data_IF_651754943603
#
_entry.id   IF_651754943603
#
_cell.length_a   1.000
_cell.length_b   1.000
_cell.length_c   1.000
_cell.angle_alpha   90.00
_cell.angle_beta   90.00
_cell.angle_gamma   90.00
#
_symmetry.space_group_name_H-M   'P 1'
#
loop_
_entity.id
_entity.type
_entity.pdbx_description
1 polymer ?
#
# COMPACT_ATOMS: atom_id res chain seq x y z
N UNK A 1 14.71 -22.75 7.63
CA UNK A 1 14.44 -22.38 7.48
C UNK A 1 14.31 -21.68 6.80
N UNK A 2 14.06 -20.92 7.01
CA UNK A 2 13.97 -19.59 6.79
C UNK A 2 13.40 -20.07 5.32
N UNK A 3 13.24 -20.56 5.01
CA UNK A 3 12.89 -20.26 3.39
C UNK A 3 11.74 -19.54 3.04
N UNK A 4 10.67 -19.93 4.22
CA UNK A 4 9.93 -18.69 4.19
C UNK A 4 10.59 -17.34 3.84
N UNK A 5 11.41 -16.49 3.94
CA UNK A 5 11.98 -15.53 3.81
C UNK A 5 12.15 -15.49 2.68
N UNK A 6 11.93 -16.34 2.04
CA UNK A 6 12.26 -16.53 0.62
C UNK A 6 10.55 -16.05 -0.58
N UNK A 7 9.89 -16.62 0.00
CA UNK A 7 8.86 -16.38 -0.10
C UNK A 7 8.11 -14.73 -0.18
N UNK A 8 8.35 -14.69 1.29
CA UNK A 8 7.43 -13.19 1.40
C UNK A 8 8.76 -12.29 1.01
N UNK A 9 9.47 -12.61 0.33
CA UNK A 9 10.16 -11.39 -0.46
C UNK A 9 9.75 -11.26 -1.87
N UNK A 10 9.28 -11.97 -2.42
CA UNK A 10 8.26 -11.69 -3.84
C UNK A 10 7.30 -11.87 -3.50
N UNK A 11 6.91 -11.44 -2.39
CA UNK A 11 5.46 -10.82 -2.31
C UNK A 11 4.50 -9.85 -1.13
N UNK A 12 5.57 -9.09 -0.91
CA UNK A 12 5.91 -8.13 0.04
C UNK A 12 6.84 -6.75 -0.36
N UNK A 13 6.02 -5.97 -0.40
CA UNK A 13 7.26 -4.52 -0.68
C UNK A 13 7.13 -3.52 0.78
N UNK A 14 7.85 -3.14 1.26
CA UNK A 14 7.64 -1.93 1.99
C UNK A 14 8.43 -0.62 1.70
N UNK A 15 7.85 0.87 2.60
CA UNK A 15 8.30 1.64 2.16
C UNK A 15 8.06 2.68 3.25
N UNK A 16 9.30 3.41 3.53
CA UNK A 16 9.10 4.46 3.99
C UNK A 16 8.30 5.57 3.64
N UNK A 17 7.69 6.32 4.28
CA UNK A 17 7.32 7.22 4.53
C UNK A 17 6.75 8.46 5.18
N UNK A 18 7.27 9.43 4.85
CA UNK A 18 7.55 10.78 5.24
C UNK A 18 6.56 11.42 5.87
N UNK A 19 5.51 10.88 6.27
CA UNK A 19 3.96 11.27 6.49
C UNK A 19 3.64 10.81 7.96
N UNK A 20 3.18 11.53 8.50
CA UNK A 20 2.47 10.50 10.06
C UNK A 20 1.67 9.54 9.21
N UNK A 21 0.67 8.22 10.09
CA UNK A 21 0.32 7.23 10.09
C UNK A 21 -1.19 7.54 9.51
N UNK A 22 -1.57 8.85 10.16
CA UNK A 22 -3.09 9.25 9.92
C UNK A 22 -2.99 9.39 8.56
N UNK A 23 -2.11 10.47 8.05
CA UNK A 23 -2.45 10.66 6.13
C UNK A 23 -2.53 8.89 5.22
N UNK A 24 -1.11 8.42 5.78
CA UNK A 24 -1.10 7.10 5.20
C UNK A 24 -2.31 6.34 4.98
N UNK A 25 -2.91 6.33 6.41
CA UNK A 25 -4.13 5.51 5.97
C UNK A 25 -5.10 6.44 5.21
N UNK A 26 -5.84 7.51 5.63
CA UNK A 26 -6.26 7.89 4.79
C UNK A 26 -6.42 7.49 2.93
N UNK A 27 -4.61 8.07 2.92
CA UNK A 27 -4.56 7.91 1.31
C UNK A 27 -5.02 6.32 0.89
N UNK A 28 -4.68 5.43 1.68
CA UNK A 28 -4.89 3.63 1.55
C UNK A 28 -6.64 3.73 0.82
N UNK A 29 -7.16 4.52 1.85
CA UNK A 29 -8.87 4.49 1.92
C UNK A 29 -9.58 4.87 0.49
N UNK A 30 -8.47 6.22 0.46
CA UNK A 30 -9.01 6.88 -0.84
C UNK A 30 -8.39 6.68 -2.18
N UNK A 31 -7.11 5.53 -2.22
CA UNK A 31 -6.83 5.01 -3.02
C UNK A 31 -7.67 3.73 -3.64
N UNK A 32 -7.96 2.87 -2.56
CA UNK A 32 -8.56 1.77 -2.97
C UNK A 32 -9.96 2.13 -3.16
N UNK A 33 -11.22 3.44 -2.59
CA UNK A 33 -11.87 4.03 -2.87
C UNK A 33 -12.63 4.12 -4.23
N UNK A 34 -10.98 4.61 -4.60
CA UNK A 34 -10.86 5.41 -6.49
C UNK A 34 -10.98 3.97 -7.21
N UNK A 35 -10.37 2.95 -6.48
CA UNK A 35 -10.16 1.70 -7.47
C UNK A 35 -11.82 0.77 -7.57
N UNK A 36 -12.33 1.21 -7.12
CA UNK A 36 -13.70 0.53 -6.53
C UNK A 36 -13.45 -0.72 -5.95
N UNK A 37 -12.39 -0.62 -5.07
CA UNK A 37 -11.44 -1.98 -4.47
C UNK A 37 -12.58 -2.30 -3.40
N UNK A 38 -12.92 -3.72 -2.84
CA UNK A 38 -13.20 -4.13 -2.17
C UNK A 38 -12.65 -4.25 -0.82
N UNK A 39 -12.72 -3.63 0.57
CA UNK A 39 -11.79 -4.19 1.69
C UNK A 39 -12.10 -3.93 2.82
N UNK A 40 -11.69 -4.64 3.67
CA UNK A 40 -11.79 -5.00 4.91
C UNK A 40 -10.89 -4.35 6.11
N UNK A 41 -11.15 -4.09 7.04
CA UNK A 41 -10.40 -3.15 8.31
C UNK A 41 -10.28 -4.52 9.04
N UNK A 42 -8.94 -4.92 9.17
CA UNK A 42 -8.95 -6.02 9.73
C UNK A 42 -8.38 -5.70 11.20
N UNK A 43 -7.82 -4.19 11.14
CA UNK A 43 -7.41 -3.63 12.77
C UNK A 43 -7.05 -2.16 12.42
N UNK A 44 -6.53 -1.42 13.35
CA UNK A 44 -6.17 -0.01 13.46
C UNK A 44 -4.94 -0.06 12.46
N UNK A 45 -4.36 -0.73 12.44
CA UNK A 45 -3.07 -0.78 11.34
C UNK A 45 -3.03 -1.60 9.72
N UNK A 46 -4.31 -2.40 9.41
CA UNK A 46 -4.42 -3.53 8.66
C UNK A 46 -5.51 -3.31 7.83
N UNK A 47 -5.58 -3.76 6.18
CA UNK A 47 -6.86 -3.76 5.62
C UNK A 47 -6.64 -4.63 4.61
N UNK A 48 -7.54 -5.42 4.40
CA UNK A 48 -7.14 -6.43 3.43
C UNK A 48 -8.26 -6.15 2.62
N UNK A 49 -7.94 -5.87 1.09
CA UNK A 49 -8.50 -5.53 -0.06
C UNK A 49 -8.16 -6.70 -1.19
N UNK A 50 -9.61 -6.53 -1.51
CA UNK A 50 -9.70 -7.07 -3.49
C UNK A 50 -9.37 -6.33 -4.09
N UNK A 51 -8.33 -6.29 -4.89
CA UNK A 51 -8.01 -5.10 -5.87
C UNK A 51 -7.88 -6.01 -7.24
N UNK A 52 -8.10 -5.17 -8.63
CA UNK A 52 -7.94 -5.12 -9.79
C UNK A 52 -6.17 -4.75 -9.79
N UNK A 53 -5.45 -5.21 -10.55
CA UNK A 53 -4.30 -4.52 -10.79
C UNK A 53 -3.55 -4.82 -12.19
N UNK A 54 -3.50 -3.97 -12.98
CA UNK A 54 -3.69 -4.43 -14.18
C UNK A 54 -4.12 -5.64 -15.05
N UNK A 55 -5.63 -5.48 -14.34
CA UNK A 55 -6.54 -6.51 -14.58
C UNK A 55 -6.23 -7.68 -14.05
N UNK A 56 -5.60 -7.88 -13.08
CA UNK A 56 -5.25 -9.02 -12.25
C UNK A 56 -6.17 -9.05 -11.13
N UNK A 57 -7.32 -9.78 -10.77
CA UNK A 57 -7.55 -9.45 -9.70
C UNK A 57 -6.79 -10.29 -8.24
N UNK A 58 -6.83 -9.77 -7.06
CA UNK A 58 -5.61 -10.26 -6.13
C UNK A 58 -5.97 -9.83 -5.23
N UNK A 59 -5.83 -10.56 -3.72
CA UNK A 59 -6.00 -10.03 -2.42
C UNK A 59 -4.73 -9.58 -1.59
N UNK A 60 -4.91 -8.14 -1.32
CA UNK A 60 -3.80 -7.81 -0.63
C UNK A 60 -3.79 -7.52 0.68
N UNK A 61 -3.07 -7.57 1.18
CA UNK A 61 -2.63 -6.62 2.77
C UNK A 61 -1.81 -5.32 2.97
N UNK A 62 -2.36 -4.32 3.37
CA UNK A 62 -1.97 -2.98 3.41
C UNK A 62 -1.79 -3.06 4.57
N UNK A 63 -0.46 -2.68 5.31
CA UNK A 63 -0.24 -2.48 6.61
C UNK A 63 0.81 -1.24 6.95
N UNK A 64 0.12 -0.34 8.01
CA UNK A 64 1.38 0.63 8.31
C UNK A 64 1.76 0.24 9.54
N UNK A 65 2.91 0.67 9.90
CA UNK A 65 3.73 1.34 10.90
C UNK A 65 4.35 2.17 11.77
N UNK A 66 3.39 2.88 12.12
CA UNK A 66 4.22 4.01 12.86
C UNK A 66 5.89 4.06 12.94
N UNK A 67 6.41 4.90 12.88
CA UNK A 67 7.94 5.05 12.72
C UNK A 67 8.62 6.19 13.27
N UNK A 68 10.02 6.23 13.70
CA UNK A 68 10.42 7.75 14.27
C UNK A 68 10.23 8.72 13.78
N UNK A 69 10.72 8.74 12.10
CA UNK A 69 10.55 9.71 11.45
C UNK A 69 9.22 9.62 10.08
N UNK A 70 8.27 8.94 10.40
CA UNK A 70 7.01 8.73 9.38
C UNK A 70 6.63 7.09 9.45
N UNK A 71 6.50 6.62 8.54
CA UNK A 71 5.67 5.41 8.70
C UNK A 71 5.96 4.22 7.67
N UNK A 72 6.11 3.44 8.06
CA UNK A 72 6.14 2.04 7.03
C UNK A 72 5.34 1.55 6.94
N UNK A 73 4.46 1.84 5.02
CA UNK A 73 3.74 1.38 4.40
C UNK A 73 4.04 0.12 4.15
N UNK A 74 3.16 -1.58 4.11
CA UNK A 74 3.61 -2.83 3.76
C UNK A 74 2.78 -3.11 2.94
N UNK A 75 2.89 -3.57 1.65
CA UNK A 75 2.16 -4.06 1.21
C UNK A 75 2.17 -5.63 0.71
N UNK A 76 1.66 -6.45 0.95
CA UNK A 76 1.79 -8.68 1.03
C UNK A 76 0.65 -8.84 0.02
N UNK A 77 1.16 -9.50 -0.78
CA UNK A 77 -0.21 -10.26 -2.05
C UNK A 77 -0.39 -11.57 -1.04
N UNK A 78 -1.61 -11.27 -0.50
CA UNK A 78 -2.08 -12.80 0.19
C UNK A 78 -2.61 -13.50 -0.91
N UNK A 79 -3.30 -13.31 -1.75
CA UNK A 79 -3.73 -14.32 -2.83
C UNK A 79 -3.66 -13.85 -4.42
N UNK A 80 -2.74 -14.34 -5.01
CA UNK A 80 -2.55 -13.62 -5.81
C UNK A 80 -3.66 -14.56 -7.65
N UNK A 81 -3.92 -13.42 -8.05
CA UNK A 81 -4.62 -14.20 -9.45
C UNK A 81 -4.03 -14.93 -10.45
N UNK A 82 -5.03 -16.00 -10.09
CA UNK A 82 -4.52 -17.30 -10.84
C UNK A 82 -3.70 -17.31 -12.56
N UNK A 83 -2.55 -17.73 -12.30
CA UNK A 83 -1.51 -17.45 -13.48
C UNK A 83 -0.57 -16.15 -13.64
N UNK A 84 -0.64 -15.31 -12.27
CA UNK A 84 0.55 -14.72 -12.15
C UNK A 84 1.54 -14.59 -11.69
N UNK A 85 2.21 -14.73 -12.79
CA UNK A 85 4.23 -14.78 -12.44
C UNK A 85 4.79 -14.02 -10.97
N UNK A 86 5.84 -14.99 -10.97
CA UNK A 86 5.68 -14.09 -9.64
C UNK A 86 6.36 -13.06 -9.57
N UNK A 87 7.08 -12.34 -11.21
CA UNK A 87 7.17 -10.58 -11.63
C UNK A 87 5.97 -10.27 -11.88
N UNK A 88 4.69 -10.71 -12.11
CA UNK A 88 3.24 -9.80 -12.38
C UNK A 88 3.00 -9.37 -10.77
N UNK A 89 3.36 -10.64 -9.68
CA UNK A 89 2.70 -10.49 -8.24
C UNK A 89 3.55 -9.08 -8.07
N UNK A 90 5.20 -9.43 -8.01
CA UNK A 90 5.83 -8.17 -7.42
C UNK A 90 5.40 -6.66 -8.48
N UNK A 91 4.80 -6.56 -9.65
CA UNK A 91 4.87 -5.38 -10.31
C UNK A 91 3.35 -5.40 -9.44
N UNK A 92 2.56 -5.97 -9.27
CA UNK A 92 1.58 -5.75 -8.76
C UNK A 92 1.40 -5.19 -7.50
N UNK A 93 2.13 -5.37 -6.26
CA UNK A 93 2.54 -5.05 -5.08
C UNK A 93 3.22 -3.66 -4.98
N UNK A 94 4.47 -3.36 -5.86
CA UNK A 94 4.75 -1.94 -6.46
C UNK A 94 3.81 -1.24 -6.84
N UNK A 95 2.95 -1.50 -7.46
CA UNK A 95 1.96 -0.82 -8.06
C UNK A 95 0.83 -0.10 -7.08
N UNK A 96 0.55 -1.08 -6.14
CA UNK A 96 -0.51 -0.65 -5.16
C UNK A 96 0.60 0.71 -3.73
N UNK A 97 1.98 -0.28 -3.81
CA UNK A 97 2.58 0.94 -3.01
C UNK A 97 2.90 2.37 -3.54
N UNK A 98 2.80 2.39 -4.74
CA UNK A 98 2.93 3.65 -5.85
C UNK A 98 1.91 4.38 -5.84
N UNK A 99 0.67 3.74 -5.87
CA UNK A 99 -0.13 4.79 -6.04
C UNK A 99 -0.64 5.25 -4.78
N UNK A 100 -0.18 4.32 -3.27
CA UNK A 100 -0.30 5.14 -2.58
C UNK A 100 0.51 6.44 -1.92
N UNK A 101 1.48 6.14 -2.33
CA UNK A 101 3.09 7.00 -2.09
C UNK A 101 2.42 8.73 -3.31
N UNK A 102 2.05 8.09 -4.08
CA UNK A 102 1.58 9.44 -5.67
C UNK A 102 0.67 9.93 -5.21
N UNK A 103 -1.01 9.14 -4.25
CA UNK A 103 -1.93 9.94 -3.77
C UNK A 103 -1.01 10.67 -2.64
N UNK A 104 -0.59 10.47 -1.50
CA UNK A 104 -0.25 11.41 -0.95
C UNK A 104 0.83 12.57 -1.14
N UNK A 105 1.72 12.14 -2.06
CA UNK A 105 2.19 13.46 -2.71
C UNK A 105 1.82 14.57 -3.71
N UNK A 106 0.30 13.73 -4.46
CA UNK A 106 -0.68 14.64 -5.07
C UNK A 106 -0.97 15.45 -4.43
N UNK A 107 -2.02 14.98 -3.23
CA UNK A 107 -2.66 15.56 -2.09
C UNK A 107 -2.33 16.92 -1.32
N UNK A 108 -1.03 16.35 -0.93
CA UNK A 108 -0.17 17.32 0.17
C UNK A 108 0.04 18.95 -1.09
N UNK A 109 0.58 17.94 -2.08
CA UNK A 109 1.14 19.58 -3.13
C UNK A 109 -0.06 20.37 -3.28
N UNK A 110 -1.24 19.56 -3.40
CA UNK A 110 -2.23 20.42 -4.09
C UNK A 110 -2.64 21.06 -2.84
N UNK A 111 -2.87 20.67 -1.57
CA UNK A 111 -3.66 21.05 -0.68
C UNK A 111 -3.03 22.74 -0.27
N UNK A 112 -1.47 22.88 -0.90
CA UNK A 112 -0.93 23.76 -0.30
C UNK A 112 -0.70 24.36 1.15
N UNK A 113 -1.50 23.91 1.60
CA UNK A 113 -1.69 24.32 3.27
C UNK A 113 -0.63 24.05 4.11
N UNK A 114 -0.40 22.19 3.85
CA UNK A 114 0.60 21.40 4.69
C UNK A 114 1.77 22.31 4.31
N UNK A 115 2.26 22.18 2.87
CA UNK A 115 3.49 22.50 2.72
C UNK A 115 3.94 23.95 3.32
N UNK A 116 2.67 24.96 3.14
CA UNK A 116 2.88 26.09 3.67
C UNK A 116 3.35 25.89 5.20
N UNK A 117 2.88 25.51 5.83
CA UNK A 117 2.85 25.66 7.31
C UNK A 117 4.40 24.93 7.39
N UNK A 118 5.31 24.27 6.58
CA UNK A 118 6.54 23.86 6.61
C UNK A 118 7.72 24.81 6.49
N UNK A 119 7.25 26.02 6.28
CA UNK A 119 8.08 26.81 5.76
C UNK A 119 8.23 27.86 6.72
#
# INVERSE_FOLDING_TARGET
>A
MPQHSVLRDGKETKRTLPYNRQYVILAIYEVLDKNGAEYEKTDASTVISNMSVYGNLSRFSICVTEQEHGTELSVTMLQPCEGLSASGVQRAITAVADSISQYLENELVMSGIFMQKNR
#
